data_IF_274797290974
#
_entry.id   IF_274797290974
#
_cell.length_a   1.000
_cell.length_b   1.000
_cell.length_c   1.000
_cell.angle_alpha   90.00
_cell.angle_beta   90.00
_cell.angle_gamma   90.00
#
_symmetry.space_group_name_H-M   'P 1'
#
loop_
_entity.id
_entity.type
_entity.pdbx_description
1 polymer ?
#
# COMPACT_ATOMS: atom_id res chain seq x y z
N UNK A 1 -27.30 1.34 -3.22
CA UNK A 1 -26.22 1.48 -2.48
C UNK A 1 -24.97 1.81 -2.74
N UNK A 2 -24.53 1.57 -3.81
CA UNK A 2 -23.72 2.01 -4.57
C UNK A 2 -23.07 3.04 -5.84
N UNK A 3 -24.56 3.52 -5.84
CA UNK A 3 -24.68 4.48 -6.42
C UNK A 3 -24.77 6.14 -5.58
N UNK A 4 -24.71 6.04 -4.21
CA UNK A 4 -25.05 6.92 -3.63
C UNK A 4 -23.67 6.70 -3.06
N UNK A 5 -22.71 5.83 -2.25
CA UNK A 5 -21.12 6.00 -2.02
C UNK A 5 -20.37 6.44 -3.19
N UNK A 6 -20.79 6.28 -4.29
CA UNK A 6 -19.75 7.10 -5.58
C UNK A 6 -19.95 8.60 -5.61
N UNK A 7 -21.24 8.61 -5.07
CA UNK A 7 -21.57 9.89 -4.92
C UNK A 7 -20.99 10.94 -4.12
N UNK A 8 -21.12 10.57 -2.76
CA UNK A 8 -20.09 10.88 -1.68
C UNK A 8 -18.76 11.13 -2.07
N UNK A 9 -18.21 10.24 -2.53
CA UNK A 9 -16.72 9.59 -2.81
C UNK A 9 -16.50 11.00 -3.91
N UNK A 10 -16.83 10.70 -5.01
CA UNK A 10 -16.57 12.03 -6.00
C UNK A 10 -17.17 13.56 -5.34
N UNK A 11 -17.73 13.77 -4.10
CA UNK A 11 -17.72 14.86 -3.73
C UNK A 11 -17.21 15.15 -2.65
N UNK A 12 -16.23 14.41 -1.87
CA UNK A 12 -15.55 14.57 -0.95
C UNK A 12 -14.02 15.39 -0.97
N UNK A 13 -13.69 15.32 -2.15
CA UNK A 13 -12.75 15.91 -2.18
C UNK A 13 -12.65 17.58 -2.94
N UNK A 14 -13.50 17.64 -3.56
CA UNK A 14 -14.16 19.15 -3.93
C UNK A 14 -14.45 19.98 -2.86
N UNK A 15 -15.29 19.15 -1.98
CA UNK A 15 -15.82 19.82 -0.58
C UNK A 15 -14.81 20.14 0.49
N UNK A 16 -13.83 18.94 0.64
CA UNK A 16 -12.35 19.14 1.64
C UNK A 16 -11.85 20.47 0.81
N UNK A 17 -11.92 20.46 -0.21
CA UNK A 17 -10.86 21.42 -0.77
C UNK A 17 -11.39 23.17 -0.59
N UNK A 18 -13.22 22.97 -0.85
CA UNK A 18 -13.75 24.01 -1.16
C UNK A 18 -13.74 24.76 1.13
N UNK A 19 -13.84 23.48 1.94
CA UNK A 19 -14.46 23.67 3.16
C UNK A 19 -13.22 24.41 3.70
N UNK A 20 -11.96 24.02 3.93
CA UNK A 20 -10.77 24.11 4.32
C UNK A 20 -10.61 25.31 4.45
N UNK A 21 -10.28 25.93 2.91
CA UNK A 21 -9.77 27.57 3.22
C UNK A 21 -11.32 28.50 3.44
N UNK A 22 -12.82 28.32 3.50
CA UNK A 22 -13.90 29.01 3.89
C UNK A 22 -13.51 28.95 5.24
N UNK A 23 -13.26 27.74 5.75
CA UNK A 23 -13.18 27.73 7.27
C UNK A 23 -12.14 28.44 7.95
N UNK A 24 -10.71 28.63 7.18
CA UNK A 24 -9.88 29.69 7.75
C UNK A 24 -10.10 30.76 7.68
N UNK A 25 -10.86 31.00 6.40
CA UNK A 25 -11.26 32.79 6.22
C UNK A 25 -12.08 33.03 7.47
N UNK A 26 -13.24 32.14 7.88
CA UNK A 26 -13.82 32.79 8.70
C UNK A 26 -13.25 32.93 10.51
N UNK A 27 -12.33 32.20 9.94
CA UNK A 27 -11.09 32.72 11.28
C UNK A 27 -10.04 33.11 11.42
N UNK A 28 -10.27 34.40 10.55
CA UNK A 28 -9.37 35.47 10.25
C UNK A 28 -7.59 35.03 9.82
N UNK A 29 -7.52 33.69 9.38
CA UNK A 29 -6.29 32.93 9.16
C UNK A 29 -6.20 33.67 7.72
N UNK A 30 -4.90 34.26 7.50
CA UNK A 30 -4.68 34.67 5.89
C UNK A 30 -3.82 33.34 5.08
N UNK A 31 -4.93 33.00 4.39
CA UNK A 31 -5.49 31.48 3.79
C UNK A 31 -4.24 31.39 3.12
N UNK A 32 -4.06 32.21 2.13
CA UNK A 32 -3.13 32.21 0.66
C UNK A 32 -1.39 32.13 1.39
N UNK A 33 -1.58 32.77 2.53
CA UNK A 33 0.18 32.58 3.28
C UNK A 33 0.38 31.73 3.53
N UNK A 34 -0.77 31.38 5.06
CA UNK A 34 -0.61 29.84 5.16
C UNK A 34 -0.45 28.85 4.26
N UNK A 35 -1.06 29.01 3.20
CA UNK A 35 -0.84 27.95 1.82
C UNK A 35 0.59 27.73 1.51
N UNK A 36 1.19 28.74 1.23
CA UNK A 36 2.31 29.33 0.56
C UNK A 36 3.41 28.60 1.90
N UNK A 37 3.62 29.10 2.62
CA UNK A 37 4.29 28.49 4.05
C UNK A 37 4.37 27.10 4.03
N UNK A 38 2.72 26.60 3.76
CA UNK A 38 2.48 24.83 4.20
C UNK A 38 3.15 24.25 2.84
N UNK A 39 3.29 24.49 1.49
CA UNK A 39 3.53 24.05 0.54
C UNK A 39 4.87 24.12 0.45
N UNK A 40 6.18 25.10 1.11
CA UNK A 40 7.48 25.10 0.98
C UNK A 40 7.51 24.28 1.99
N UNK A 41 7.22 24.29 3.30
CA UNK A 41 7.21 22.65 3.81
C UNK A 41 7.63 21.67 3.66
N UNK A 42 6.00 21.42 2.96
CA UNK A 42 5.97 20.28 2.29
C UNK A 42 6.98 20.01 1.02
N UNK A 43 7.05 20.65 0.05
CA UNK A 43 8.16 20.55 -0.73
C UNK A 43 9.86 19.92 -0.10
N UNK A 44 9.85 21.22 1.04
CA UNK A 44 11.38 20.59 1.65
C UNK A 44 11.28 18.95 1.81
N UNK A 45 10.33 19.12 2.99
CA UNK A 45 9.89 17.62 2.83
C UNK A 45 10.47 16.66 1.98
N UNK A 46 9.55 16.69 0.68
CA UNK A 46 8.97 16.08 -0.32
C UNK A 46 10.88 15.77 -0.85
N UNK A 47 12.00 16.56 -0.76
CA UNK A 47 13.02 16.86 -1.10
C UNK A 47 13.90 15.45 -0.42
N UNK A 48 13.41 15.51 0.91
CA UNK A 48 14.64 14.76 2.17
C UNK A 48 13.69 13.15 1.77
N UNK A 49 12.74 12.83 1.75
CA UNK A 49 11.90 11.61 0.95
C UNK A 49 12.59 10.69 -0.38
N UNK A 50 13.01 11.93 -1.41
CA UNK A 50 13.50 11.57 -2.60
C UNK A 50 14.85 10.81 -2.94
N UNK A 51 15.57 10.96 -2.28
CA UNK A 51 16.84 9.94 -1.69
C UNK A 51 16.22 8.22 -1.10
N UNK A 52 15.73 8.01 -0.29
CA UNK A 52 15.23 7.23 0.36
C UNK A 52 14.38 6.27 -0.82
N UNK A 53 13.32 6.79 -0.68
CA UNK A 53 12.23 6.35 -2.33
C UNK A 53 13.00 5.46 -3.26
N UNK A 54 14.12 6.78 -4.13
CA UNK A 54 15.01 6.06 -5.33
C UNK A 54 15.76 4.67 -4.96
N UNK A 55 16.29 4.74 -3.93
CA UNK A 55 17.07 3.76 -3.50
C UNK A 55 16.06 2.51 -3.36
N UNK A 56 14.67 2.41 -2.57
CA UNK A 56 13.85 1.43 -2.55
C UNK A 56 13.43 1.55 -3.73
N UNK A 57 13.10 1.97 -4.61
CA UNK A 57 12.68 1.36 -6.08
C UNK A 57 13.66 1.11 -7.27
N UNK A 58 14.96 1.32 -6.93
CA UNK A 58 16.18 0.52 -7.23
C UNK A 58 15.94 -0.70 -6.82
N UNK A 59 16.19 -0.90 -5.84
CA UNK A 59 16.33 -2.30 -4.86
C UNK A 59 15.55 -3.49 -4.95
N UNK A 60 13.98 -3.09 -5.74
CA UNK A 60 12.79 -3.81 -5.74
C UNK A 60 13.10 -4.07 -7.29
N UNK A 61 13.44 -2.80 -8.42
CA UNK A 61 13.69 -3.40 -9.75
C UNK A 61 14.97 -4.48 -9.60
N UNK A 62 15.98 -4.08 -9.01
CA UNK A 62 17.29 -5.20 -9.03
C UNK A 62 16.39 -6.66 -8.50
N UNK A 63 15.68 -6.52 -7.43
CA UNK A 63 15.27 -7.85 -6.95
C UNK A 63 14.30 -8.82 -8.15
N UNK A 64 13.51 -7.81 -8.76
CA UNK A 64 12.51 -8.29 -9.11
C UNK A 64 13.33 -9.05 -11.12
N UNK A 65 14.34 -7.98 -11.19
CA UNK A 65 14.92 -8.21 -12.55
C UNK A 65 15.71 -9.48 -12.81
N UNK A 66 16.16 -9.39 -11.26
CA UNK A 66 17.27 -11.25 -10.84
C UNK A 66 16.66 -12.29 -11.18
N UNK A 67 15.38 -12.20 -11.05
CA UNK A 67 14.57 -13.40 -10.97
C UNK A 67 14.33 -14.17 -9.37
N UNK A 68 14.90 -13.14 -8.47
CA UNK A 68 14.51 -13.57 -6.99
C UNK A 68 13.29 -13.96 -6.57
N UNK A 69 12.56 -13.11 -7.13
CA UNK A 69 10.88 -13.45 -7.39
C UNK A 69 10.38 -14.57 -7.70
N UNK A 70 10.38 -14.51 -8.59
CA UNK A 70 10.22 -15.86 -9.33
C UNK A 70 10.65 -17.09 -8.80
N UNK A 71 11.96 -17.14 -8.43
CA UNK A 71 12.50 -18.62 -7.75
C UNK A 71 11.92 -18.41 -6.19
N UNK A 72 11.83 -17.60 -5.55
CA UNK A 72 10.90 -17.42 -4.18
C UNK A 72 9.40 -18.48 -4.62
N UNK A 73 8.77 -17.72 -5.40
CA UNK A 73 7.28 -18.15 -6.03
C UNK A 73 7.40 -19.19 -5.93
N UNK A 74 8.56 -19.74 -6.83
CA UNK A 74 8.51 -21.57 -7.29
C UNK A 74 8.69 -22.59 -6.63
N UNK A 75 9.94 -21.61 -5.09
CA UNK A 75 10.20 -22.62 -4.08
C UNK A 75 8.97 -22.82 -2.87
N UNK A 76 8.36 -21.64 -2.87
CA UNK A 76 7.05 -21.66 -2.07
C UNK A 76 5.73 -22.16 -2.80
N UNK A 77 5.39 -22.13 -4.02
CA UNK A 77 4.08 -22.22 -4.46
C UNK A 77 4.15 -24.45 -4.52
N UNK A 78 4.77 -24.66 -4.15
CA UNK A 78 4.42 -26.33 -4.01
C UNK A 78 3.88 -26.27 -2.80
N UNK A 79 4.07 -25.69 -1.34
CA UNK A 79 4.03 -25.99 -0.46
C UNK A 79 2.51 -25.22 -0.19
N UNK A 80 2.27 -24.17 -0.79
CA UNK A 80 1.03 -23.44 -0.51
C UNK A 80 -0.17 -24.14 -1.81
N UNK A 81 0.16 -24.53 -2.76
CA UNK A 81 -0.44 -25.50 -3.36
C UNK A 81 -1.29 -26.88 -2.29
N UNK A 82 -0.16 -27.51 -1.56
CA UNK A 82 -0.53 -28.56 -0.81
C UNK A 82 -1.73 -28.32 0.66
N UNK A 83 -2.20 -26.63 0.65
CA UNK A 83 -2.81 -25.91 1.72
C UNK A 83 -3.77 -25.17 0.72
N UNK A 84 -4.10 -25.72 -0.55
CA UNK A 84 -5.07 -25.31 -1.59
C UNK A 84 -5.47 -23.85 -1.56
N UNK A 85 -4.38 -23.24 -1.53
CA UNK A 85 -3.64 -21.92 -1.74
C UNK A 85 -3.04 -21.34 -3.14
N UNK A 86 -3.97 -20.77 -3.91
CA UNK A 86 -3.23 -20.71 -5.20
C UNK A 86 -1.79 -19.57 -5.41
N UNK A 87 -0.95 -20.14 -6.24
CA UNK A 87 0.35 -19.62 -6.60
C UNK A 87 0.58 -17.91 -6.87
N UNK A 88 -0.63 -17.82 -7.65
CA UNK A 88 -0.31 -16.55 -7.77
C UNK A 88 -0.46 -15.45 -7.18
N UNK A 89 -1.16 -15.55 -5.60
CA UNK A 89 -1.29 -14.45 -4.98
C UNK A 89 0.01 -14.35 -4.62
N UNK A 90 0.95 -15.44 -4.35
CA UNK A 90 2.43 -15.18 -3.71
C UNK A 90 2.98 -13.95 -3.96
N UNK A 91 2.97 -13.39 -5.14
CA UNK A 91 3.91 -12.00 -5.88
C UNK A 91 3.14 -10.50 -5.37
N UNK A 92 1.63 -10.80 -4.58
CA UNK A 92 0.84 -9.70 -4.07
C UNK A 92 1.25 -9.54 -2.83
N UNK A 93 1.37 -10.50 -1.79
CA UNK A 93 2.20 -10.64 -0.85
C UNK A 93 3.72 -9.80 -0.47
N UNK A 94 4.19 -10.13 -1.17
CA UNK A 94 5.63 -9.74 -1.24
C UNK A 94 5.79 -8.15 -1.73
N UNK A 95 4.89 -7.54 -3.23
CA UNK A 95 4.69 -6.56 -3.64
C UNK A 95 3.75 -5.35 -2.50
N UNK A 96 3.35 -5.80 -1.54
CA UNK A 96 2.53 -5.22 -0.34
C UNK A 96 2.89 -4.19 0.43
N UNK A 97 4.39 -5.04 1.16
CA UNK A 97 4.86 -4.24 1.74
C UNK A 97 5.77 -2.88 1.33
N UNK A 98 6.18 -3.43 -0.12
CA UNK A 98 7.12 -2.34 -0.57
C UNK A 98 6.46 -1.33 -1.47
N UNK A 99 4.99 -1.59 -2.36
CA UNK A 99 4.66 -0.45 -3.00
C UNK A 99 2.79 -0.82 -2.70
N UNK A 100 2.23 0.63 -2.74
CA UNK A 100 0.74 0.32 -2.63
C UNK A 100 0.02 0.24 -3.86
N UNK A 101 0.94 1.19 -4.51
CA UNK A 101 -0.20 1.21 -6.04
C UNK A 101 0.66 -0.02 -7.17
N UNK A 102 1.48 -0.29 -6.58
CA UNK A 102 2.30 -1.11 -7.39
C UNK A 102 1.12 -3.03 -7.00
N UNK A 103 1.41 -2.97 -5.29
CA UNK A 103 0.26 -4.22 -5.32
C UNK A 103 -1.26 -3.87 -5.88
N UNK A 104 -1.51 -3.10 -5.74
CA UNK A 104 -2.97 -2.38 -6.11
C UNK A 104 -3.04 -3.15 -7.52
N UNK A 105 -2.06 -2.57 -8.82
CA UNK A 105 -2.28 -2.59 -9.82
C UNK A 105 -1.95 -4.48 -9.97
N UNK A 106 -1.51 -4.71 -9.65
CA UNK A 106 -1.51 -6.54 -9.39
C UNK A 106 -2.40 -7.18 -9.04
N UNK A 107 -3.20 -6.68 -7.89
CA UNK A 107 -4.62 -7.01 -7.40
C UNK A 107 -5.71 -6.62 -8.64
N UNK A 108 -5.83 -5.72 -9.10
CA UNK A 108 -6.17 -5.31 -10.37
C UNK A 108 -6.64 -6.20 -11.28
N UNK A 109 -5.17 -6.66 -11.76
CA UNK A 109 -4.71 -7.38 -12.52
C UNK A 109 -5.51 -8.94 -12.25
N UNK A 110 -5.13 -9.36 -11.59
CA UNK A 110 -5.71 -10.91 -10.71
C UNK A 110 -7.41 -11.06 -10.80
N UNK A 111 -7.47 -9.48 -10.22
CA UNK A 111 -9.42 -9.49 -10.34
C UNK A 111 -10.06 -9.65 -11.83
N UNK A 112 -9.16 -8.67 -12.72
CA UNK A 112 -9.36 -9.03 -14.03
C UNK A 112 -9.69 -10.13 -14.92
N UNK A 113 -8.21 -10.99 -14.45
CA UNK A 113 -8.15 -12.36 -15.13
C UNK A 113 -8.82 -13.36 -14.59
N UNK A 114 -9.13 -13.28 -13.33
CA UNK A 114 -9.76 -14.69 -12.37
C UNK A 114 -11.50 -13.95 -12.39
N UNK A 115 -11.95 -12.95 -12.11
CA UNK A 115 -12.54 -12.17 -11.70
C UNK A 115 -12.95 -11.86 -10.19
N UNK A 116 -13.89 -11.24 -9.88
CA UNK A 116 -13.97 -10.11 -8.62
C UNK A 116 -14.48 -11.27 -7.60
N UNK A 117 -15.27 -12.52 -8.02
CA UNK A 117 -15.78 -13.41 -7.31
C UNK A 117 -15.36 -14.79 -7.02
N UNK A 118 -14.01 -14.96 -7.44
CA UNK A 118 -12.76 -15.66 -7.62
C UNK A 118 -12.30 -16.14 -6.34
N UNK A 119 -11.91 -16.90 -5.93
CA UNK A 119 -10.94 -17.05 -4.69
C UNK A 119 -9.64 -16.15 -4.83
N UNK A 120 -8.85 -16.15 -5.88
CA UNK A 120 -7.89 -15.45 -5.83
C UNK A 120 -8.50 -14.01 -5.81
N UNK A 121 -9.35 -13.58 -6.82
CA UNK A 121 -9.72 -12.08 -6.20
C UNK A 121 -10.47 -11.82 -4.93
N UNK A 122 -10.85 -12.99 -4.15
CA UNK A 122 -11.28 -12.88 -2.72
C UNK A 122 -10.25 -12.28 -2.04
N UNK A 123 -9.00 -13.20 -1.84
CA UNK A 123 -7.52 -13.35 -1.01
C UNK A 123 -7.10 -12.24 -2.26
N UNK A 124 -6.95 -11.40 -3.16
CA UNK A 124 -6.11 -10.59 -3.93
C UNK A 124 -7.03 -9.12 -3.10
N UNK A 125 -8.26 -8.64 -2.72
CA UNK A 125 -8.87 -7.61 -2.02
C UNK A 125 -8.52 -7.57 -0.68
N UNK A 126 -8.49 -9.02 0.12
CA UNK A 126 -8.34 -8.95 1.52
C UNK A 126 -6.98 -8.64 1.82
N UNK A 127 -6.13 -8.97 0.83
CA UNK A 127 -4.63 -9.01 0.97
C UNK A 127 -4.48 -7.63 0.74
N UNK A 128 -5.21 -7.07 0.06
CA UNK A 128 -5.11 -5.19 -0.14
C UNK A 128 -5.77 -4.28 0.64
N UNK A 129 -6.33 -4.78 1.24
CA UNK A 129 -7.38 -4.32 2.34
C UNK A 129 -6.81 -4.51 3.92
N UNK A 130 -6.17 -5.53 4.22
CA UNK A 130 -5.36 -5.96 5.60
C UNK A 130 -4.28 -5.82 6.23
N UNK A 131 -3.23 -5.50 4.78
CA UNK A 131 -1.56 -4.96 5.58
C UNK A 131 -1.46 -3.54 4.35
N UNK A 132 -0.74 -3.15 5.05
CA UNK A 132 -0.05 -1.56 4.90
C UNK A 132 1.29 -1.69 3.45
N UNK A 133 1.87 -0.96 3.41
CA UNK A 133 3.39 -0.67 2.81
C UNK A 133 4.41 -0.53 3.72
N UNK A 134 4.78 -1.22 4.33
CA UNK A 134 5.93 -1.32 5.41
C UNK A 134 7.04 -0.82 5.19
N UNK A 135 7.29 -0.94 4.32
CA UNK A 135 8.82 -0.72 3.88
C UNK A 135 8.87 0.77 3.27
N UNK A 136 7.59 1.08 2.46
CA UNK A 136 7.40 2.57 1.95
C UNK A 136 6.96 3.32 3.37
N UNK A 137 6.18 3.15 4.25
CA UNK A 137 5.78 4.01 4.86
C UNK A 137 6.74 4.41 5.68
N UNK A 138 7.80 3.44 6.53
CA UNK A 138 8.59 3.55 7.02
C UNK A 138 10.00 4.17 6.57
N UNK A 139 10.40 4.11 5.11
CA UNK A 139 11.22 4.63 4.22
C UNK A 139 10.82 6.06 4.45
N UNK A 140 10.07 6.75 4.16
CA UNK A 140 8.83 7.52 3.43
C UNK A 140 8.49 8.44 5.35
N UNK A 141 8.34 7.70 6.59
CA UNK A 141 7.77 8.60 7.54
C UNK A 141 9.14 8.53 8.47
N UNK A 142 9.81 7.89 8.87
CA UNK A 142 11.60 8.02 8.99
C UNK A 142 11.99 9.03 8.68
N UNK A 143 11.93 8.94 7.20
CA UNK A 143 12.87 9.86 5.91
C UNK A 143 12.55 11.19 6.47
N UNK A 144 11.21 11.51 6.51
CA UNK A 144 10.78 12.97 6.91
C UNK A 144 10.82 13.88 8.11
N UNK A 145 11.12 12.70 9.26
CA UNK A 145 11.32 12.71 10.23
C UNK A 145 13.14 12.76 10.84
N UNK A 146 13.68 12.00 9.78
CA UNK A 146 15.13 12.25 10.35
C UNK A 146 15.68 10.79 11.38
N UNK A 147 14.49 10.16 11.17
CA UNK A 147 14.79 9.00 12.35
C UNK A 147 15.66 7.87 11.73
N UNK A 148 17.28 7.56 11.42
CA UNK A 148 18.09 6.49 11.24
C UNK A 148 18.00 5.60 11.59
N UNK A 149 17.56 5.24 13.08
CA UNK A 149 17.26 3.79 13.71
C UNK A 149 15.84 3.07 13.67
N UNK A 150 15.18 2.88 12.51
CA UNK A 150 14.37 2.07 12.70
C UNK A 150 14.22 0.55 12.64
N UNK A 151 14.93 -0.37 13.20
CA UNK A 151 15.29 -1.15 12.93
C UNK A 151 14.27 -2.40 13.66
N UNK A 152 13.32 -1.83 14.82
CA UNK A 152 12.14 -2.37 15.13
C UNK A 152 11.32 -2.77 14.76
N UNK A 153 10.95 -1.18 14.17
CA UNK A 153 9.54 -0.93 13.34
C UNK A 153 10.07 -1.83 12.18
N UNK A 154 11.11 -1.74 11.67
CA UNK A 154 11.12 -2.64 10.55
C UNK A 154 10.65 -4.26 10.76
N UNK A 155 11.47 -4.61 11.58
CA UNK A 155 10.89 -6.34 12.26
C UNK A 155 9.54 -6.56 12.63
N UNK A 156 9.25 -5.74 13.39
CA UNK A 156 7.38 -5.66 13.99
C UNK A 156 6.11 -5.10 12.37
N UNK A 157 6.41 -4.39 11.28
CA UNK A 157 6.11 -4.44 10.47
C UNK A 157 6.09 -5.48 9.45
N UNK A 158 6.94 -5.97 9.16
CA UNK A 158 7.45 -7.46 8.20
C UNK A 158 6.59 -7.90 8.92
N UNK A 159 6.84 -8.63 10.12
CA UNK A 159 5.96 -9.39 10.76
C UNK A 159 4.10 -9.47 10.89
N UNK A 160 4.13 -7.88 10.92
CA UNK A 160 2.61 -7.95 11.40
C UNK A 160 1.90 -8.37 9.49
N UNK A 161 2.77 -7.65 8.15
CA UNK A 161 2.64 -8.20 7.12
C UNK A 161 2.39 -9.42 7.19
N UNK A 162 3.59 -10.22 7.15
CA UNK A 162 3.31 -11.85 7.05
C UNK A 162 2.22 -11.92 7.68
N UNK A 163 1.88 -11.80 9.28
CA UNK A 163 0.60 -12.55 10.03
C UNK A 163 -0.41 -11.92 8.83
N UNK A 164 -0.86 -10.68 8.47
CA UNK A 164 -2.13 -10.30 7.61
C UNK A 164 -2.15 -11.19 6.88
N UNK A 165 -1.09 -11.01 5.95
CA UNK A 165 -1.33 -12.57 4.67
C UNK A 165 -1.81 -13.24 4.62
N UNK A 166 -1.27 -14.07 5.61
CA UNK A 166 -1.62 -15.53 6.26
C UNK A 166 -3.07 -15.16 6.88
N UNK A 167 -3.44 -14.66 7.53
CA UNK A 167 -5.11 -14.10 7.77
C UNK A 167 -5.71 -14.15 6.67
N UNK A 168 -5.44 -13.33 5.99
CA UNK A 168 -6.23 -12.90 5.03
C UNK A 168 -6.42 -14.50 3.82
N UNK A 169 -5.38 -15.32 3.94
CA UNK A 169 -5.30 -16.29 3.22
C UNK A 169 -6.54 -17.41 3.39
N UNK A 170 -6.04 -17.81 5.16
CA UNK A 170 -6.82 -18.17 5.99
C UNK A 170 -8.92 -17.96 6.21
N UNK A 171 -8.84 -16.65 6.16
CA UNK A 171 -10.39 -16.33 6.09
C UNK A 171 -10.71 -16.22 5.43
N UNK A 172 -10.35 -16.31 4.19
CA UNK A 172 -10.79 -16.24 2.57
C UNK A 172 -10.90 -17.94 2.50
N UNK A 173 -10.18 -19.00 2.84
CA UNK A 173 -10.39 -20.35 2.70
C UNK A 173 -11.29 -20.71 3.88
N UNK A 174 -11.90 -20.25 5.08
CA UNK A 174 -12.86 -20.66 5.83
C UNK A 174 -14.30 -20.22 5.75
N UNK A 175 -13.94 -19.06 4.88
CA UNK A 175 -15.92 -18.39 4.79
C UNK A 175 -16.18 -18.80 3.10
N UNK A 176 -14.93 -19.19 2.28
CA UNK A 176 -15.13 -19.14 0.99
C UNK A 176 -14.95 -20.66 0.09
N UNK A 177 -13.92 -20.83 1.10
CA UNK A 177 -12.88 -22.21 0.74
C UNK A 177 -14.26 -23.95 0.87
#
# INVERSE_FOLDING_TARGET
MTAIINMISAWAIPVLIAFIPLFAFTKKVPVYESFVVGAKEGFQTAIQIIPNLVGMMVAISVFRASGALDFFVGWTGPFLHRLGVPSEILPLGLLRPLTGTGSLAFATDLISVYGPDSMIGRMASTIQGSTDTTLYVLTVYMGAVGIRNGRYSLKVGLFSDCIGFIASIAVCLLFFG
#
